data_IF_944398665565
#
_entry.id   IF_944398665565
#
_cell.length_a   1.000
_cell.length_b   1.000
_cell.length_c   1.000
_cell.angle_alpha   90.00
_cell.angle_beta   90.00
_cell.angle_gamma   90.00
#
_symmetry.space_group_name_H-M   'P 1'
#
loop_
_entity.id
_entity.type
_entity.pdbx_description
1 polymer ?
#
# COMPACT_ATOMS: atom_id res chain seq x y z
N UNK A 1 54.77 -23.16 18.39
CA UNK A 1 53.94 -23.39 17.84
C UNK A 1 52.78 -23.10 17.63
N UNK A 2 52.55 -22.42 16.29
CA UNK A 2 51.10 -21.40 16.62
C UNK A 2 50.36 -22.22 15.54
N UNK A 3 48.67 -22.66 16.44
CA UNK A 3 48.05 -23.56 15.68
C UNK A 3 47.00 -22.59 14.85
N UNK A 4 47.21 -22.51 13.42
CA UNK A 4 46.26 -21.77 12.44
C UNK A 4 45.21 -22.23 12.85
N UNK A 5 43.85 -21.51 13.35
CA UNK A 5 42.70 -22.15 13.74
C UNK A 5 41.93 -22.47 11.78
N UNK A 6 41.51 -23.47 11.42
CA UNK A 6 41.32 -23.53 9.75
C UNK A 6 39.59 -22.77 10.05
N UNK A 7 39.13 -22.16 9.36
CA UNK A 7 38.01 -21.37 9.75
C UNK A 7 37.57 -22.50 8.48
N UNK A 8 36.37 -23.37 8.86
CA UNK A 8 35.40 -23.67 8.30
C UNK A 8 34.74 -23.35 7.27
N UNK A 9 34.66 -23.86 6.09
CA UNK A 9 34.20 -23.47 4.61
C UNK A 9 32.96 -23.02 4.46
N UNK A 10 31.93 -23.90 5.43
CA UNK A 10 30.64 -22.77 5.56
C UNK A 10 30.65 -21.74 6.46
N UNK A 11 31.46 -21.43 6.87
CA UNK A 11 31.47 -20.10 7.70
C UNK A 11 31.10 -18.74 6.66
N UNK A 12 31.57 -18.39 5.71
CA UNK A 12 31.03 -16.99 5.02
C UNK A 12 29.70 -17.11 4.56
N UNK A 13 29.16 -18.69 4.28
CA UNK A 13 27.88 -18.84 4.08
C UNK A 13 26.80 -18.38 5.48
N UNK A 14 27.38 -18.82 6.54
CA UNK A 14 26.37 -18.71 7.37
C UNK A 14 27.09 -17.25 7.66
N UNK A 15 27.77 -16.17 8.13
CA UNK A 15 27.73 -14.61 8.02
C UNK A 15 26.49 -14.26 7.22
N UNK A 16 26.92 -14.18 5.51
CA UNK A 16 26.00 -13.98 4.61
C UNK A 16 25.08 -14.10 5.14
N UNK A 17 24.52 -14.85 5.00
CA UNK A 17 22.64 -15.72 5.54
C UNK A 17 22.52 -14.67 6.83
N UNK A 18 22.81 -14.26 7.90
CA UNK A 18 22.96 -13.76 8.97
C UNK A 18 22.74 -11.83 8.84
N UNK A 19 23.34 -11.82 8.18
CA UNK A 19 23.46 -10.46 7.53
C UNK A 19 22.20 -9.92 6.68
N UNK A 20 21.86 -10.82 5.67
CA UNK A 20 20.61 -10.71 5.03
C UNK A 20 19.25 -10.61 5.58
N UNK A 21 19.09 -11.48 6.80
CA UNK A 21 17.94 -11.44 7.37
C UNK A 21 18.07 -10.49 9.17
N UNK A 22 19.48 -9.04 8.87
CA UNK A 22 19.45 -8.19 9.59
C UNK A 22 18.52 -6.99 8.73
N UNK A 23 18.54 -7.43 7.34
CA UNK A 23 18.15 -6.13 6.49
C UNK A 23 16.58 -5.86 6.35
N UNK A 24 15.73 -6.67 6.73
CA UNK A 24 14.13 -6.70 7.31
C UNK A 24 13.56 -5.47 8.13
N UNK A 25 13.90 -4.22 7.40
CA UNK A 25 13.42 -3.06 8.62
C UNK A 25 11.82 -3.70 8.96
N UNK A 26 11.50 -4.03 10.45
CA UNK A 26 10.18 -4.68 10.39
C UNK A 26 9.97 -3.40 11.06
N UNK A 27 9.11 -2.75 10.09
CA UNK A 27 7.95 -1.80 10.77
C UNK A 27 6.52 -1.55 10.23
N UNK A 28 6.55 -2.55 9.11
CA UNK A 28 5.22 -2.61 8.27
C UNK A 28 4.04 -2.73 8.48
N UNK A 29 3.50 -2.66 9.63
CA UNK A 29 2.64 -2.44 10.51
C UNK A 29 2.62 -1.48 11.66
N UNK A 30 2.10 -0.44 11.19
CA UNK A 30 1.80 0.90 12.32
C UNK A 30 1.48 0.39 13.68
N UNK A 31 2.17 0.77 15.13
CA UNK A 31 1.50 0.39 16.24
C UNK A 31 1.51 1.77 16.55
N UNK A 32 0.14 1.85 17.47
CA UNK A 32 -0.47 2.55 18.06
C UNK A 32 -1.02 2.37 19.39
N UNK A 33 -0.41 3.21 20.31
CA UNK A 33 -0.62 2.97 21.82
C UNK A 33 -0.36 1.68 22.76
N UNK A 34 0.92 0.39 21.69
CA UNK A 34 1.02 -0.78 21.91
C UNK A 34 0.60 -1.53 21.43
N UNK A 35 -0.18 -1.32 20.62
CA UNK A 35 -1.29 -2.05 19.59
C UNK A 35 -0.48 -2.20 18.36
N UNK A 36 -0.03 -3.46 17.99
CA UNK A 36 0.12 -3.76 16.20
C UNK A 36 -1.40 -3.54 15.48
N UNK A 37 -1.17 -2.87 14.59
CA UNK A 37 -2.38 -2.36 13.59
C UNK A 37 -3.30 -1.82 14.19
N UNK A 38 -3.10 -0.95 15.52
CA UNK A 38 -4.24 -0.14 16.15
C UNK A 38 -4.24 0.75 15.41
N UNK A 39 -5.78 1.84 15.28
CA UNK A 39 -6.31 3.03 15.22
C UNK A 39 -5.65 4.35 15.68
N UNK A 40 -4.87 5.07 15.25
CA UNK A 40 -4.81 6.63 15.87
C UNK A 40 -5.78 7.35 16.05
N UNK A 41 -5.36 7.91 17.53
CA UNK A 41 -6.14 8.53 18.28
C UNK A 41 -6.70 9.63 17.34
N UNK A 42 -8.13 10.19 17.43
CA UNK A 42 -8.80 11.56 16.07
C UNK A 42 -7.93 12.74 16.73
N UNK A 43 -7.20 12.76 17.51
CA UNK A 43 -6.69 14.06 18.28
C UNK A 43 -5.14 13.94 17.17
N UNK A 44 -4.45 12.70 16.73
CA UNK A 44 -3.15 12.68 15.95
C UNK A 44 -3.49 12.50 14.46
N UNK A 45 -4.31 11.87 14.22
CA UNK A 45 -4.77 11.51 12.80
C UNK A 45 -4.24 12.77 12.04
N UNK A 46 -5.13 13.77 12.08
CA UNK A 46 -5.03 15.12 11.63
C UNK A 46 -3.29 15.67 11.12
N UNK A 47 -2.35 15.01 11.83
CA UNK A 47 -0.95 15.10 11.64
C UNK A 47 0.01 14.14 10.16
N UNK A 48 -0.82 13.19 10.32
CA UNK A 48 -0.82 11.83 9.20
C UNK A 48 -0.77 12.55 7.79
N UNK A 49 -2.17 13.01 7.40
CA UNK A 49 -2.27 13.26 6.41
C UNK A 49 -1.52 14.11 5.28
N UNK A 50 0.08 14.72 5.93
CA UNK A 50 0.96 15.42 5.26
C UNK A 50 2.03 13.86 4.56
N UNK A 51 2.03 13.23 5.08
CA UNK A 51 3.14 11.93 4.76
C UNK A 51 2.47 10.90 4.06
N UNK A 52 1.28 10.90 3.94
CA UNK A 52 1.13 9.96 3.16
C UNK A 52 0.89 10.30 1.58
N UNK A 53 1.10 11.71 1.22
CA UNK A 53 1.29 12.38 0.19
C UNK A 53 2.07 12.85 0.03
N UNK A 54 3.19 12.20 0.23
CA UNK A 54 4.48 12.48 0.15
C UNK A 54 5.39 11.61 -0.69
N UNK A 55 4.43 10.25 -0.67
CA UNK A 55 5.16 9.37 -2.53
C UNK A 55 5.32 10.07 -3.31
N UNK A 56 6.25 10.97 -3.59
CA UNK A 56 5.67 12.07 -4.69
C UNK A 56 7.36 11.09 -5.75
N UNK A 57 6.34 10.61 -6.64
CA UNK A 57 6.89 9.85 -7.63
C UNK A 57 7.28 11.26 -8.64
N UNK A 58 8.24 11.78 -8.13
CA UNK A 58 9.36 12.89 -9.05
C UNK A 58 7.81 14.37 -9.20
N UNK A 59 6.87 13.54 -9.76
CA UNK A 59 5.45 14.95 -10.47
C UNK A 59 4.47 15.44 -9.58
N UNK A 60 5.26 16.11 -8.89
CA UNK A 60 4.09 17.06 -7.45
C UNK A 60 3.53 18.10 -8.49
N UNK A 61 2.55 17.60 -9.79
CA UNK A 61 1.58 18.63 -10.45
C UNK A 61 0.49 17.94 -9.00
N UNK A 62 -0.17 19.49 -8.48
CA UNK A 62 -1.23 19.19 -7.92
C UNK A 62 -2.70 19.26 -8.70
N UNK A 63 -2.57 17.42 -8.85
CA UNK A 63 -3.73 17.76 -9.54
C UNK A 63 -4.94 17.81 -9.12
N UNK A 64 -5.84 18.75 -9.32
CA UNK A 64 -7.22 19.00 -8.80
C UNK A 64 -7.82 17.95 -8.80
N UNK A 65 -7.77 16.53 -7.94
CA UNK A 65 -8.39 15.60 -7.72
C UNK A 65 -9.94 15.98 -7.09
N UNK A 66 -11.13 16.88 -8.17
CA UNK A 66 -12.25 16.89 -7.46
C UNK A 66 -12.74 15.63 -8.43
N UNK A 67 -13.40 14.81 -7.48
CA UNK A 67 -14.06 13.31 -8.12
C UNK A 67 -15.66 14.48 -9.13
N UNK A 68 -15.47 13.75 -10.21
CA UNK A 68 -16.48 14.50 -11.15
C UNK A 68 -17.73 13.61 -10.98
N UNK A 69 -18.65 13.67 -11.52
CA UNK A 69 -20.12 12.57 -11.49
C UNK A 69 -19.61 11.44 -11.78
N UNK A 70 -20.63 10.35 -11.01
CA UNK A 70 -20.48 8.34 -11.53
C UNK A 70 -21.83 8.93 -12.66
N UNK A 71 -21.48 7.85 -13.66
CA UNK A 71 -22.28 7.94 -15.29
C UNK A 71 -22.63 6.14 -14.90
N UNK A 72 -23.80 6.08 -14.79
CA UNK A 72 -23.90 4.59 -14.51
C UNK A 72 -25.31 4.25 -15.45
N UNK A 73 -25.15 2.64 -15.12
CA UNK A 73 -26.15 2.21 -15.72
C UNK A 73 -26.32 0.83 -15.06
N UNK A 74 -28.03 1.12 -14.67
CA UNK A 74 -28.64 0.42 -14.29
C UNK A 74 -29.05 -0.45 -14.90
N UNK A 75 -28.99 -2.09 -14.49
CA UNK A 75 -29.08 -3.58 -15.30
C UNK A 75 -28.93 -3.41 -16.29
N UNK A 76 -27.25 -3.41 -16.62
CA UNK A 76 -26.83 -2.98 -18.19
C UNK A 76 -26.94 -4.34 -19.05
N UNK A 77 -27.65 -5.39 -18.47
CA UNK A 77 -27.77 -6.74 -19.03
C UNK A 77 -26.38 -7.47 -19.61
N UNK A 78 -24.90 -6.76 -19.45
CA UNK A 78 -23.68 -6.97 -19.74
C UNK A 78 -23.17 -8.40 -19.29
N UNK A 79 -23.64 -8.99 -18.02
CA UNK A 79 -22.99 -9.62 -17.51
C UNK A 79 -23.90 -10.63 -16.15
N UNK A 80 -25.17 -10.06 -16.44
CA UNK A 80 -26.39 -10.79 -15.71
C UNK A 80 -27.62 -10.26 -16.07
N UNK A 81 -28.51 -11.38 -16.35
CA UNK A 81 -29.87 -11.61 -16.51
C UNK A 81 -30.66 -12.21 -15.54
N UNK A 82 -29.91 -12.29 -14.61
CA UNK A 82 -30.46 -13.14 -13.11
C UNK A 82 -32.30 -12.21 -12.69
N UNK A 83 -32.89 -12.81 -12.55
CA UNK A 83 -34.67 -12.21 -12.20
C UNK A 83 -33.90 -11.89 -11.00
N UNK A 84 -34.26 -10.60 -10.12
CA UNK A 84 -34.37 -10.11 -8.50
C UNK A 84 -32.88 -10.11 -8.28
N UNK A 85 -31.92 -9.93 -9.30
CA UNK A 85 -30.66 -9.09 -9.02
C UNK A 85 -30.21 -7.71 -9.56
N UNK A 86 -29.69 -7.27 -8.37
CA UNK A 86 -29.62 -5.48 -9.04
C UNK A 86 -27.91 -5.48 -9.34
N UNK A 87 -27.73 -5.08 -10.48
CA UNK A 87 -26.65 -4.63 -11.31
C UNK A 87 -26.25 -3.52 -11.51
N UNK A 88 -25.44 -2.66 -11.46
CA UNK A 88 -25.10 -1.67 -12.19
C UNK A 88 -23.67 -1.35 -12.86
N UNK A 89 -23.68 -0.98 -13.72
CA UNK A 89 -22.01 -0.66 -14.57
C UNK A 89 -21.94 1.08 -14.87
N UNK A 90 -20.88 1.06 -14.57
CA UNK A 90 -20.72 2.49 -15.40
C UNK A 90 -19.39 3.34 -15.03
N UNK A 91 -18.79 4.37 -15.36
CA UNK A 91 -17.90 5.49 -14.93
C UNK A 91 -17.93 6.11 -13.48
N UNK A 92 -16.96 6.15 -13.15
CA UNK A 92 -16.50 7.47 -12.50
C UNK A 92 -16.01 8.31 -12.25
N UNK A 93 -15.95 9.54 -12.95
CA UNK A 93 -14.66 10.30 -12.81
C UNK A 93 -14.01 10.67 -11.83
N UNK A 94 -12.68 10.57 -12.10
CA UNK A 94 -11.98 10.96 -10.73
C UNK A 94 -11.18 12.15 -10.85
N UNK A 95 -10.63 12.78 -12.42
CA UNK A 95 -10.84 14.51 -12.17
C UNK A 95 -10.96 14.70 -13.41
N UNK A 96 -11.04 16.48 -13.87
CA UNK A 96 -11.70 16.67 -14.96
C UNK A 96 -11.32 15.99 -16.24
N UNK A 97 -10.16 15.03 -16.00
CA UNK A 97 -10.09 14.66 -17.65
C UNK A 97 -10.02 13.00 -17.26
N UNK A 98 -10.15 12.58 -16.27
CA UNK A 98 -10.04 10.98 -15.51
C UNK A 98 -11.06 10.48 -15.32
N UNK A 99 -11.30 9.08 -15.62
CA UNK A 99 -12.09 8.01 -15.51
C UNK A 99 -12.23 6.75 -15.09
N UNK A 100 -12.56 6.18 -14.19
CA UNK A 100 -12.76 4.31 -14.23
C UNK A 100 -13.86 3.33 -14.24
N UNK A 101 -13.88 2.66 -14.74
CA UNK A 101 -15.01 1.81 -15.28
C UNK A 101 -14.96 0.72 -13.95
#
# INVERSE_FOLDING_TARGET
>A
MATRLRVPTWAPLVAILAAAAAQVLAGQVPVYDGVIGGKADPSTRAQLHGAVLAATDGSSTTVNITPGKLRVVENSGVCETTPGVYQASGYGDLTANQSLW
#
